data_IF_073628757338
#
_entry.id   IF_073628757338
#
_cell.length_a   1.000
_cell.length_b   1.000
_cell.length_c   1.000
_cell.angle_alpha   90.00
_cell.angle_beta   90.00
_cell.angle_gamma   90.00
#
_symmetry.space_group_name_H-M   'P 1'
#
loop_
_entity.id
_entity.type
_entity.pdbx_description
1 polymer ?
#
# COMPACT_ATOMS: atom_id res chain seq x y z
N UNK A 1 6.26 -18.49 -11.68
CA UNK A 1 6.59 -17.48 -11.80
C UNK A 1 5.97 -15.86 -12.44
N UNK A 2 6.00 -16.25 -13.38
CA UNK A 2 5.11 -15.29 -14.33
C UNK A 2 3.50 -14.79 -13.39
N UNK A 3 3.00 -16.39 -13.11
CA UNK A 3 1.36 -15.88 -12.95
C UNK A 3 1.59 -15.40 -11.55
N UNK A 4 3.00 -15.66 -10.45
CA UNK A 4 2.77 -14.84 -9.64
C UNK A 4 2.66 -13.49 -9.52
N UNK A 5 3.79 -13.28 -10.03
CA UNK A 5 4.21 -11.87 -10.60
C UNK A 5 2.79 -10.98 -11.12
N UNK A 6 1.76 -11.21 -11.69
CA UNK A 6 0.73 -10.65 -12.35
C UNK A 6 0.02 -11.11 -11.16
N UNK A 7 -0.40 -12.01 -10.45
CA UNK A 7 -1.45 -12.12 -9.52
C UNK A 7 -1.09 -10.76 -7.97
N UNK A 8 0.21 -10.75 -7.73
CA UNK A 8 1.05 -10.00 -7.01
C UNK A 8 0.39 -8.29 -7.89
N UNK A 9 0.81 -8.07 -8.81
CA UNK A 9 0.56 -6.38 -9.16
C UNK A 9 -1.05 -6.34 -9.31
N UNK A 10 -1.85 -7.48 -9.98
CA UNK A 10 -3.09 -7.09 -9.58
C UNK A 10 -3.86 -6.83 -8.19
N UNK A 11 -3.52 -7.69 -7.21
CA UNK A 11 -3.68 -6.96 -5.80
C UNK A 11 -2.30 -5.97 -5.46
N UNK A 12 -1.31 -5.40 -5.73
CA UNK A 12 -0.94 -4.01 -5.12
C UNK A 12 -1.65 -2.90 -6.19
N UNK A 13 -1.98 -3.17 -7.38
CA UNK A 13 -2.92 -2.30 -7.72
C UNK A 13 -3.73 -1.71 -7.38
N UNK A 14 -5.03 -2.88 -6.86
CA UNK A 14 -6.41 -2.75 -6.34
C UNK A 14 -5.90 -1.89 -4.74
N UNK A 15 -4.95 -2.68 -4.40
CA UNK A 15 -4.56 -1.23 -3.24
C UNK A 15 -4.08 0.07 -3.39
N UNK A 16 -3.26 0.16 -4.38
CA UNK A 16 -2.92 1.31 -4.93
C UNK A 16 -4.30 2.24 -5.54
N UNK A 17 -4.74 2.14 -5.87
CA UNK A 17 -6.23 2.71 -6.76
C UNK A 17 -7.17 2.82 -5.43
N UNK A 18 -6.97 2.06 -4.21
CA UNK A 18 -8.02 2.36 -3.27
C UNK A 18 -7.57 3.54 -2.18
N UNK A 19 -8.69 4.67 -2.07
CA UNK A 19 -7.96 5.97 -1.83
C UNK A 19 -7.55 5.50 -0.12
N UNK A 20 -7.21 6.72 0.62
CA UNK A 20 -6.05 6.14 1.60
C UNK A 20 -5.37 7.36 1.93
N UNK A 21 -4.42 7.43 2.89
CA UNK A 21 -3.59 8.60 3.45
C UNK A 21 -2.57 9.02 2.47
N UNK A 22 -1.90 8.26 1.76
CA UNK A 22 -1.54 8.54 0.39
C UNK A 22 -1.62 9.25 -0.57
N UNK A 23 -3.15 8.78 -0.97
CA UNK A 23 -3.28 9.43 -2.30
C UNK A 23 -4.09 10.57 -1.61
N UNK A 24 -4.77 10.83 -0.20
CA UNK A 24 -5.28 11.84 0.33
C UNK A 24 -3.79 13.33 -0.01
N UNK A 25 -2.90 12.53 0.43
CA UNK A 25 -1.36 13.33 0.77
C UNK A 25 -1.45 14.13 -0.25
N UNK A 26 -1.19 12.87 -1.52
CA UNK A 26 -0.83 13.48 -3.01
C UNK A 26 -1.38 14.53 -3.06
N UNK A 27 -2.97 14.17 -3.34
CA UNK A 27 -4.38 15.15 -3.80
C UNK A 27 -3.99 16.43 -3.28
N UNK A 28 -3.90 16.74 -1.81
CA UNK A 28 -3.92 17.59 -1.14
C UNK A 28 -2.36 18.35 -1.47
N UNK A 29 -1.52 17.97 -1.19
CA UNK A 29 -0.21 18.89 -1.34
C UNK A 29 -0.86 19.33 -3.07
N UNK A 30 -0.81 18.53 -4.12
CA UNK A 30 -1.21 18.91 -5.27
C UNK A 30 -1.50 20.22 -5.82
N UNK A 31 -3.43 19.93 -4.93
CA UNK A 31 -4.15 21.27 -4.71
C UNK A 31 -3.78 22.46 -4.07
N UNK A 32 -3.46 22.60 -2.75
CA UNK A 32 -2.82 23.70 -1.95
C UNK A 32 -1.29 23.91 -2.06
N UNK A 33 -0.32 23.23 -2.53
CA UNK A 33 1.13 23.33 -3.06
C UNK A 33 1.48 23.33 -4.08
N UNK A 34 0.99 23.19 -5.29
CA UNK A 34 1.13 23.07 -6.48
C UNK A 34 2.07 21.16 -7.08
N UNK A 35 1.97 20.98 -8.17
CA UNK A 35 2.25 19.66 -8.31
C UNK A 35 3.76 19.08 -8.32
N UNK A 36 4.59 20.29 -8.25
CA UNK A 36 5.86 19.98 -8.08
C UNK A 36 6.11 19.62 -6.34
N UNK A 37 5.46 19.77 -5.42
CA UNK A 37 5.18 19.72 -4.11
C UNK A 37 4.22 17.86 -4.02
N UNK A 38 3.28 18.15 -4.44
CA UNK A 38 2.92 16.69 -5.12
C UNK A 38 4.02 15.53 -5.00
N UNK A 39 4.78 16.11 -6.71
CA UNK A 39 5.76 14.99 -6.67
C UNK A 39 6.63 14.82 -5.86
N UNK A 40 6.80 15.48 -5.04
CA UNK A 40 8.19 15.28 -3.59
C UNK A 40 7.44 14.18 -3.10
N UNK A 41 6.05 14.89 -2.34
CA UNK A 41 5.39 13.91 -1.63
C UNK A 41 5.17 12.55 -2.19
N UNK A 42 4.81 12.29 -3.16
CA UNK A 42 4.89 10.73 -3.86
C UNK A 42 6.02 10.37 -4.05
N UNK A 43 7.23 10.61 -4.55
CA UNK A 43 8.62 10.12 -3.74
C UNK A 43 8.59 9.69 -2.78
N UNK A 44 8.64 10.67 -1.75
CA UNK A 44 8.73 10.51 -0.18
C UNK A 44 7.93 8.92 -0.06
N UNK A 45 6.50 9.32 -0.34
CA UNK A 45 6.11 7.38 -0.46
C UNK A 45 6.48 6.38 -0.97
N UNK A 46 6.81 6.93 -2.35
CA UNK A 46 7.81 5.63 -2.63
C UNK A 46 8.89 4.93 -2.08
N UNK A 47 10.05 6.32 -1.37
CA UNK A 47 11.29 5.73 0.17
C UNK A 47 10.73 4.99 1.01
N UNK A 48 9.30 5.64 1.43
CA UNK A 48 9.05 4.73 2.41
C UNK A 48 8.18 3.36 2.00
N UNK A 49 7.87 3.18 1.06
CA UNK A 49 7.55 1.54 0.17
C UNK A 49 8.93 0.60 0.30
N UNK A 50 10.01 1.41 -0.05
CA UNK A 50 11.54 0.55 -0.39
C UNK A 50 11.66 0.24 1.54
N UNK A 51 11.53 1.67 2.20
CA UNK A 51 12.07 1.16 3.60
C UNK A 51 10.94 -0.16 4.35
N UNK A 52 9.83 -0.35 3.92
CA UNK A 52 9.38 -1.49 4.25
C UNK A 52 9.70 -2.80 3.94
N UNK A 53 10.03 -2.36 2.44
CA UNK A 53 10.79 -3.61 1.71
C UNK A 53 11.84 -3.99 2.50
N UNK A 54 12.62 -2.99 2.67
CA UNK A 54 14.39 -3.35 3.46
C UNK A 54 13.78 -4.12 4.71
N UNK A 55 12.72 -3.85 5.39
CA UNK A 55 12.61 -4.27 7.26
C UNK A 55 11.89 -5.75 6.83
N UNK A 56 10.65 -5.85 5.71
CA UNK A 56 10.83 -7.07 5.30
C UNK A 56 11.96 -8.07 4.79
N UNK A 57 12.53 -8.07 3.88
CA UNK A 57 13.78 -8.67 3.49
C UNK A 57 14.78 -8.95 4.62
N UNK A 58 14.77 -8.05 5.12
CA UNK A 58 15.82 -8.46 6.29
C UNK A 58 15.11 -9.45 7.61
N UNK A 59 13.88 -8.44 7.97
CA UNK A 59 12.54 -9.81 8.83
C UNK A 59 12.41 -10.78 8.39
N UNK A 60 12.28 -11.37 7.14
CA UNK A 60 12.31 -12.66 6.09
C UNK A 60 13.53 -13.55 6.60
N UNK A 61 14.14 -13.07 5.94
CA UNK A 61 15.63 -13.65 5.84
C UNK A 61 15.88 -14.19 7.23
N UNK A 62 15.79 -13.63 8.23
CA UNK A 62 16.29 -13.92 9.63
C UNK A 62 15.07 -15.25 10.02
N UNK A 63 13.73 -14.85 9.71
CA UNK A 63 12.49 -15.85 9.76
C UNK A 63 12.57 -17.32 9.14
N UNK A 64 13.19 -17.19 7.88
CA UNK A 64 13.09 -18.41 7.31
C UNK A 64 14.31 -19.16 7.29
N UNK A 65 15.44 -18.74 8.03
CA UNK A 65 16.77 -19.19 8.73
C UNK A 65 16.11 -19.79 9.72
N UNK A 66 15.20 -19.34 11.10
CA UNK A 66 15.03 -19.53 11.99
C UNK A 66 14.17 -20.87 12.38
N UNK A 67 13.19 -20.77 11.60
CA UNK A 67 11.85 -21.82 12.28
C UNK A 67 10.49 -21.99 10.85
N UNK A 68 10.77 -23.20 11.06
CA UNK A 68 9.35 -23.41 9.96
C UNK A 68 7.68 -23.15 10.56
N UNK A 69 8.16 -23.13 12.01
CA UNK A 69 6.78 -22.95 12.83
C UNK A 69 6.52 -21.17 12.88
N UNK A 70 7.51 -20.79 12.96
CA UNK A 70 7.52 -18.84 12.91
C UNK A 70 6.96 -18.76 11.45
N UNK A 71 7.31 -19.53 10.54
CA UNK A 71 6.66 -19.31 8.98
C UNK A 71 5.22 -18.95 9.11
N UNK A 72 4.84 -20.18 9.79
CA UNK A 72 3.22 -21.04 9.99
C UNK A 72 2.60 -19.58 11.06
N UNK A 73 3.22 -19.43 12.13
CA UNK A 73 2.41 -18.56 12.68
C UNK A 73 2.89 -17.22 11.59
N UNK A 74 3.70 -16.82 10.96
CA UNK A 74 3.48 -15.38 10.48
C UNK A 74 2.36 -15.64 9.30
N UNK A 75 2.45 -16.89 8.60
CA UNK A 75 1.30 -16.93 7.84
C UNK A 75 -0.22 -16.69 8.17
N UNK A 76 -0.43 -17.43 9.53
CA UNK A 76 -2.20 -17.46 10.24
C UNK A 76 -2.07 -15.43 10.67
N UNK A 77 -1.26 -15.14 11.21
CA UNK A 77 -1.42 -14.02 11.69
C UNK A 77 -1.40 -13.22 10.02
N UNK A 78 -0.84 -13.17 9.24
CA UNK A 78 -0.86 -12.31 8.14
C UNK A 78 -2.52 -12.69 7.05
N UNK A 79 -2.67 -13.89 7.20
CA UNK A 79 -4.41 -14.39 6.76
C UNK A 79 -5.56 -13.47 7.67
N UNK A 80 -5.50 -13.66 8.88
CA UNK A 80 -6.53 -12.98 9.98
C UNK A 80 -6.08 -11.52 9.83
N UNK A 81 -5.06 -11.06 9.75
CA UNK A 81 -4.93 -9.68 9.69
C UNK A 81 -5.67 -9.17 8.64
N UNK A 82 -5.66 -9.55 6.89
CA UNK A 82 -5.82 -9.49 5.83
C UNK A 82 -7.43 -9.71 5.64
N UNK A 83 -8.42 -10.37 6.84
CA UNK A 83 -9.84 -10.59 6.87
C UNK A 83 -10.28 -9.37 8.04
N UNK A 84 -9.53 -9.30 8.72
CA UNK A 84 -9.37 -8.11 10.21
C UNK A 84 -9.31 -6.64 8.94
N UNK A 85 -8.87 -6.40 7.85
CA UNK A 85 -8.63 -5.23 7.08
C UNK A 85 -9.79 -5.43 6.00
N UNK A 86 -10.22 -6.33 5.39
CA UNK A 86 -11.33 -6.30 4.91
C UNK A 86 -12.71 -6.28 4.84
N UNK A 87 -12.78 -6.45 6.54
CA UNK A 87 -13.85 -6.35 7.62
C UNK A 87 -13.69 -4.62 7.68
N UNK A 88 -12.86 -4.09 7.80
CA UNK A 88 -12.86 -2.68 8.72
C UNK A 88 -13.20 -2.53 6.92
N UNK A 89 -12.74 -2.45 6.03
CA UNK A 89 -13.03 -1.62 4.38
C UNK A 89 -14.29 -1.98 4.35
N UNK A 90 -15.04 -3.20 4.50
CA UNK A 90 -16.72 -3.41 4.14
C UNK A 90 -17.48 -2.42 5.48
N UNK A 91 -16.81 -2.21 6.47
CA UNK A 91 -17.80 -1.31 7.53
C UNK A 91 -17.13 -0.02 7.62
N UNK A 92 -15.93 0.44 7.24
CA UNK A 92 -16.01 1.93 7.00
C UNK A 92 -17.26 2.82 6.28
N UNK A 93 -17.47 3.47 7.26
CA UNK A 93 -18.07 4.80 6.85
C UNK A 93 -17.43 5.13 5.69
N UNK A 94 -17.88 5.37 4.61
CA UNK A 94 -17.11 6.27 3.41
C UNK A 94 -17.33 7.82 3.94
N UNK A 95 -15.99 8.25 4.40
CA UNK A 95 -15.27 9.87 4.70
C UNK A 95 -15.09 10.07 3.61
N UNK A 96 -15.11 11.08 3.00
CA UNK A 96 -14.74 12.24 1.87
C UNK A 96 -13.26 12.39 2.18
N UNK A 97 -12.53 11.86 1.59
CA UNK A 97 -11.10 12.28 1.41
C UNK A 97 -10.77 14.29 2.23
N UNK A 98 -10.40 14.30 3.54
CA UNK A 98 -9.98 15.94 4.31
C UNK A 98 -9.19 16.50 3.03
N UNK A 99 -9.60 17.31 2.23
CA UNK A 99 -8.65 17.89 1.57
C UNK A 99 -8.78 19.43 1.91
N UNK A 100 -9.23 19.65 2.50
CA UNK A 100 -9.55 21.28 2.91
C UNK A 100 -8.97 21.69 4.41
N UNK A 101 -8.57 20.61 4.84
CA UNK A 101 -7.25 21.66 6.35
C UNK A 101 -6.00 21.79 5.89
N UNK A 102 -5.84 23.05 5.00
CA UNK A 102 -4.20 23.65 4.86
C UNK A 102 -3.91 24.86 5.09
N UNK A 103 -4.70 25.61 6.19
CA UNK A 103 -4.61 27.12 6.35
C UNK A 103 -3.30 27.39 6.72
N UNK A 104 -2.69 26.70 7.44
CA UNK A 104 -1.98 26.87 8.44
C UNK A 104 -0.48 25.86 8.56
N UNK A 105 -0.34 25.48 7.34
CA UNK A 105 0.96 24.54 7.02
C UNK A 105 2.48 25.47 6.67
N UNK A 106 3.58 25.61 7.64
CA UNK A 106 4.61 26.16 7.52
C UNK A 106 5.31 26.47 6.02
N UNK A 107 5.44 27.64 5.74
CA UNK A 107 5.92 27.38 4.46
C UNK A 107 7.55 27.05 3.82
N UNK A 108 7.99 25.95 5.23
CA UNK A 108 9.18 25.21 5.11
C UNK A 108 9.20 23.74 4.60
N UNK A 109 7.57 23.43 4.73
CA UNK A 109 7.19 21.99 4.49
C UNK A 109 8.10 20.86 3.68
N UNK A 110 8.99 20.35 4.17
CA UNK A 110 9.92 19.09 3.40
C UNK A 110 8.46 17.76 2.80
N UNK A 111 7.70 18.63 1.40
CA UNK A 111 7.09 16.98 1.18
C UNK A 111 7.42 15.88 1.15
N UNK A 112 8.73 15.55 0.79
CA UNK A 112 9.14 14.20 0.65
C UNK A 112 9.33 13.35 2.07
N UNK A 113 10.18 14.33 2.90
CA UNK A 113 9.88 13.84 4.62
C UNK A 113 8.65 13.58 4.45
N UNK A 114 7.48 13.98 4.70
CA UNK A 114 6.21 13.62 4.45
C UNK A 114 5.82 12.84 4.40
N UNK A 115 5.95 12.59 2.98
CA UNK A 115 5.29 11.74 2.02
C UNK A 115 5.87 10.18 2.73
N UNK A 116 7.08 10.40 3.04
CA UNK A 116 7.84 9.42 3.19
C UNK A 116 7.53 8.87 4.72
N UNK A 117 7.33 9.41 5.82
CA UNK A 117 6.66 8.87 7.05
C UNK A 117 5.49 8.79 7.22
N UNK A 118 4.58 9.84 6.51
CA UNK A 118 3.39 8.93 6.43
C UNK A 118 2.97 8.01 5.94
N UNK A 119 4.12 7.25 5.00
CA UNK A 119 3.93 5.95 4.41
C UNK A 119 4.24 5.33 5.47
N UNK A 120 5.25 5.56 5.94
CA UNK A 120 6.19 4.73 6.76
C UNK A 120 5.61 4.11 8.32
N UNK A 121 4.79 5.56 8.73
CA UNK A 121 3.46 5.16 9.60
C UNK A 121 2.14 5.00 9.17
N UNK A 122 1.95 4.48 8.07
CA UNK A 122 0.65 4.44 7.65
C UNK A 122 0.84 2.61 8.00
N UNK A 123 -0.27 2.52 8.66
CA UNK A 123 -0.53 0.61 9.31
C UNK A 123 -1.01 0.30 7.65
N UNK A 124 -2.12 0.43 7.55
CA UNK A 124 -2.09 0.06 6.19
C UNK A 124 -1.34 -0.51 5.46
N UNK A 125 -0.07 0.38 4.73
CA UNK A 125 1.26 0.09 3.93
C UNK A 125 2.20 -1.20 4.82
N UNK A 126 2.50 -0.94 6.13
CA UNK A 126 3.12 -1.87 7.11
C UNK A 126 2.82 -3.01 7.04
N UNK A 127 1.23 -3.39 6.92
CA UNK A 127 0.61 -4.56 6.70
C UNK A 127 0.73 -5.48 5.81
N UNK A 128 0.41 -4.25 4.70
CA UNK A 128 0.15 -5.31 3.66
C UNK A 128 2.00 -5.76 3.34
N UNK A 129 2.62 -4.93 3.68
CA UNK A 129 3.88 -5.76 2.90
C UNK A 129 4.48 -6.36 3.87
N UNK A 130 4.39 -6.62 4.78
CA UNK A 130 4.78 -7.75 6.48
C UNK A 130 3.91 -8.99 5.90
N UNK A 131 2.59 -8.62 5.76
CA UNK A 131 1.46 -9.73 5.92
C UNK A 131 1.82 -10.45 4.24
N UNK A 132 1.72 -9.77 3.57
CA UNK A 132 1.41 -9.99 1.53
C UNK A 132 2.23 -10.67 0.99
N UNK A 133 3.90 -9.45 1.11
CA UNK A 133 5.33 -9.58 -0.01
C UNK A 133 5.71 -11.28 -0.17
N UNK A 134 5.44 -11.75 1.25
CA UNK A 134 5.98 -13.23 1.83
C UNK A 134 5.50 -14.37 1.15
N UNK A 135 4.09 -14.08 0.70
CA UNK A 135 3.61 -15.19 -0.30
C UNK A 135 3.81 -15.09 -1.79
N UNK A 136 4.54 -14.32 -2.35
CA UNK A 136 4.85 -14.37 -3.69
C UNK A 136 6.10 -14.58 -3.49
N UNK A 137 6.92 -14.98 -2.81
CA UNK A 137 8.36 -14.99 -2.95
C UNK A 137 8.17 -16.76 -3.19
N UNK A 138 9.02 -17.13 -4.19
CA UNK A 138 8.90 -18.77 -4.59
C UNK A 138 10.10 -19.50 -3.83
N UNK A 139 9.66 -20.49 -3.21
CA UNK A 139 10.32 -21.76 -2.62
C UNK A 139 11.60 -21.97 -2.80
N UNK A 140 12.62 -21.52 -2.72
CA UNK A 140 14.35 -21.84 -2.80
C UNK A 140 14.78 -20.56 -4.17
N UNK A 141 14.25 -19.53 -4.17
CA UNK A 141 14.30 -17.99 -4.36
C UNK A 141 15.03 -17.07 -3.42
N UNK A 142 15.49 -16.22 -3.57
CA UNK A 142 16.43 -15.22 -2.25
C UNK A 142 15.11 -14.28 -2.34
N UNK A 143 14.88 -14.36 -0.85
CA UNK A 143 14.18 -13.32 -0.25
C UNK A 143 14.24 -11.69 0.00
N UNK A 144 15.30 -11.61 -0.33
CA UNK A 144 15.97 -10.46 -0.35
C UNK A 144 15.72 -9.58 -2.10
N UNK A 145 16.60 -10.81 -2.68
CA UNK A 145 16.14 -10.16 -4.18
C UNK A 145 14.58 -10.39 -5.13
N UNK A 146 13.74 -11.41 -4.18
CA UNK A 146 12.34 -11.10 -4.58
C UNK A 146 11.52 -10.25 -4.16
N UNK A 147 11.62 -10.21 -2.54
CA UNK A 147 10.91 -9.01 -1.63
C UNK A 147 11.23 -7.30 -2.68
N UNK A 148 12.82 -6.96 -2.62
CA UNK A 148 13.01 -5.87 -3.66
C UNK A 148 12.24 -5.70 -5.00
N UNK A 149 11.89 -6.79 -5.99
CA UNK A 149 11.52 -6.74 -7.18
C UNK A 149 9.82 -6.60 -7.34
N UNK A 150 9.09 -7.11 -5.98
CA UNK A 150 8.03 -7.20 -5.99
C UNK A 150 7.54 -5.37 -5.52
N UNK A 151 8.45 -4.90 -3.93
CA UNK A 151 8.68 -3.53 -4.17
C UNK A 151 8.80 -2.44 -4.96
N UNK A 152 9.80 -2.73 -5.93
CA UNK A 152 9.79 -2.20 -7.16
C UNK A 152 8.59 -2.03 -8.11
N UNK A 153 7.95 -3.12 -8.59
CA UNK A 153 7.14 -3.59 -9.25
C UNK A 153 5.96 -2.46 -8.39
N UNK A 154 5.42 -2.42 -6.96
CA UNK A 154 4.38 -1.71 -6.58
C UNK A 154 4.62 -0.20 -6.81
N UNK A 155 6.46 0.27 -6.36
CA UNK A 155 6.50 1.60 -6.74
C UNK A 155 6.67 2.12 -7.93
N UNK A 156 6.80 1.36 -9.35
CA UNK A 156 6.53 1.86 -10.63
C UNK A 156 4.84 2.16 -10.24
N UNK A 157 3.83 1.22 -10.38
CA UNK A 157 2.75 1.28 -10.09
C UNK A 157 2.16 2.82 -9.47
N UNK A 158 2.61 2.36 -8.03
CA UNK A 158 2.33 3.63 -7.65
C UNK A 158 2.85 5.25 -8.16
N UNK A 159 4.07 5.39 -8.33
CA UNK A 159 4.45 6.36 -9.47
C UNK A 159 3.36 6.97 -10.66
N UNK A 160 3.10 5.30 -11.32
CA UNK A 160 2.02 5.70 -12.40
C UNK A 160 1.51 6.48 -11.76
N UNK A 161 0.02 5.88 -10.81
CA UNK A 161 -0.82 6.09 -10.37
C UNK A 161 -0.96 7.53 -9.86
N UNK A 162 0.02 8.10 -8.92
CA UNK A 162 0.61 9.24 -8.35
C UNK A 162 0.46 10.51 -9.42
N UNK A 163 1.14 10.18 -10.56
CA UNK A 163 1.35 10.95 -11.65
C UNK A 163 -0.10 11.48 -11.98
N UNK A 164 -0.54 10.15 -12.21
CA UNK A 164 -2.14 10.61 -12.92
C UNK A 164 -2.37 11.24 -12.03
N UNK A 165 -3.25 11.42 -10.42
CA UNK A 165 -3.54 12.18 -9.50
C UNK A 165 -2.96 13.88 -9.12
N UNK A 166 -1.84 13.72 -9.32
CA UNK A 166 -1.16 15.23 -9.98
C UNK A 166 -1.46 16.07 -10.38
N UNK A 167 -1.50 15.05 -12.22
CA UNK A 167 -1.91 16.10 -13.10
C UNK A 167 -3.51 16.17 -13.04
N UNK A 168 -4.55 15.38 -12.38
CA UNK A 168 -5.67 15.86 -13.03
C UNK A 168 -6.20 15.86 -11.53
N UNK A 169 -5.55 16.44 -10.09
CA UNK A 169 -5.82 16.26 -8.83
C UNK A 169 -7.11 17.23 -8.77
N UNK A 170 -7.07 18.49 -9.19
CA UNK A 170 -8.31 18.76 -9.18
C UNK A 170 -10.02 18.22 -9.83
N UNK A 171 -10.13 17.44 -10.53
CA UNK A 171 -11.34 16.73 -11.07
C UNK A 171 -11.17 15.12 -10.04
N UNK A 172 -10.09 14.63 -9.88
CA UNK A 172 -10.00 13.15 -8.86
C UNK A 172 -10.35 13.81 -7.70
N UNK A 173 -9.93 14.92 -7.28
CA UNK A 173 -10.70 15.06 -5.66
C UNK A 173 -11.64 15.04 -5.67
N UNK A 174 -12.87 15.82 -7.06
CA UNK A 174 -14.20 15.70 -7.15
C UNK A 174 -14.93 14.09 -6.83
N UNK A 175 -14.16 13.48 -7.68
CA UNK A 175 -14.68 11.82 -7.90
C UNK A 175 -14.20 10.64 -6.41
N UNK A 176 -13.34 11.22 -5.70
CA UNK A 176 -12.47 10.66 -5.02
C UNK A 176 -13.40 11.02 -3.61
N UNK A 177 -14.20 12.15 -3.71
CA UNK A 177 -14.45 12.31 -2.28
C UNK A 177 -16.32 11.67 -2.51
N UNK A 178 -17.05 11.35 -3.51
CA UNK A 178 -18.31 10.65 -3.65
C UNK A 178 -17.97 9.28 -2.51
N UNK A 179 -18.69 9.39 -1.92
CA UNK A 179 -19.66 8.25 -0.66
C UNK A 179 -19.27 6.71 -1.23
N UNK A 180 -20.25 6.96 -2.61
CA UNK A 180 -20.29 5.92 -3.41
C UNK A 180 -19.20 5.41 -3.89
N UNK A 181 -18.08 6.10 -4.43
CA UNK A 181 -16.86 5.54 -5.85
C UNK A 181 -16.03 5.07 -3.86
N UNK A 182 -15.77 5.70 -3.17
CA UNK A 182 -14.73 5.44 -1.79
C UNK A 182 -15.61 3.66 -1.48
N UNK A 183 -16.97 3.77 -1.67
CA UNK A 183 -17.27 2.71 -0.68
C UNK A 183 -17.29 1.45 -1.65
N UNK A 184 -17.39 1.98 -3.00
CA UNK A 184 -17.38 0.86 -4.30
C UNK A 184 -15.84 -0.04 -4.51
N UNK A 185 -14.92 0.98 -4.14
CA UNK A 185 -13.55 0.56 -4.18
C UNK A 185 -13.41 -0.11 -3.26
N UNK A 186 -13.87 -0.11 -1.66
CA UNK A 186 -13.38 -0.70 -0.31
C UNK A 186 -13.88 -1.62 -0.72
N UNK A 187 -15.10 -2.04 -1.09
CA UNK A 187 -15.41 -3.37 -0.86
C UNK A 187 -14.78 -4.22 -2.20
N UNK A 188 -14.60 -3.58 -2.83
CA UNK A 188 -13.86 -4.50 -4.20
C UNK A 188 -12.03 -4.51 -3.15
N UNK A 189 -11.61 -3.88 -2.94
CA UNK A 189 -9.83 -4.38 -2.42
C UNK A 189 -10.48 -5.32 -1.08
N UNK A 190 -11.54 -5.02 -0.09
CA UNK A 190 -12.25 -6.30 0.79
C UNK A 190 -12.29 -8.04 0.02
N UNK A 191 -13.24 -7.52 -0.86
CA UNK A 191 -12.93 -8.91 -1.94
C UNK A 191 -12.24 -9.55 -1.94
N UNK A 192 -10.93 -8.57 -2.53
CA UNK A 192 -9.69 -9.49 -3.05
C UNK A 192 -8.77 -9.44 -1.49
N UNK A 193 -8.98 -8.75 -0.18
CA UNK A 193 -8.58 -9.39 1.03
C UNK A 193 -8.80 -10.33 1.44
N UNK A 194 -10.15 -10.41 1.17
CA UNK A 194 -10.83 -11.97 1.65
C UNK A 194 -9.89 -13.14 0.75
N UNK A 195 -9.81 -12.97 -0.39
CA UNK A 195 -9.78 -14.35 -1.28
C UNK A 195 -8.02 -14.22 -1.42
N UNK A 196 -7.36 -13.52 -0.97
CA UNK A 196 -5.77 -13.81 -0.56
C UNK A 196 -5.90 -14.22 1.31
N UNK A 197 -6.61 -13.62 2.08
CA UNK A 197 -6.80 -14.86 3.05
C UNK A 197 -7.16 -16.09 3.18
N UNK A 198 -8.17 -16.12 2.46
CA UNK A 198 -8.42 -18.14 2.25
C UNK A 198 -7.15 -18.35 1.49
N UNK A 199 -6.65 -18.29 0.15
CA UNK A 199 -5.63 -19.05 -0.45
C UNK A 199 -4.58 -18.92 0.75
N UNK A 200 -4.45 -17.65 1.66
CA UNK A 200 -2.78 -18.33 2.33
C UNK A 200 -3.45 -19.06 3.55
N UNK A 201 -4.42 -19.08 4.27
CA UNK A 201 -4.74 -20.08 4.98
C UNK A 201 -4.65 -21.85 4.00
N UNK A 202 -5.16 -21.56 3.01
CA UNK A 202 -5.06 -23.07 2.38
C UNK A 202 -3.64 -23.23 1.99
N UNK A 203 -2.83 -22.26 2.08
CA UNK A 203 -1.33 -22.77 1.16
C UNK A 203 -0.69 -23.91 2.30
N UNK A 204 -0.44 -25.13 1.79
CA UNK A 204 0.41 -25.50 2.01
C UNK A 204 1.99 -25.12 1.19
N UNK A 205 3.08 -25.67 1.97
CA UNK A 205 4.45 -25.28 1.77
C UNK A 205 4.65 -26.41 0.98
#
# INVERSE_FOLDING_TARGET
MIATLLTFSLAAMLLTLTPGLDTALILRTSIAEGRKNGFKAALGINAGCFIWGAIVALGLGALLAASQVAYDCLKWIGAAYLLWLAIQLILARPQPLDIASTSNQPKTTNWFLRGCLGNVLNPKMGIFYVSFLPQFIPVGQSPVMWTFLLVSIHVVMGTLWSTVLINIAAKASGYLRQPKIIQWMNRVTAGVFVLFAAKLALSSR
#
